data_IF_944256695430
#
_entry.id   IF_944256695430
#
_cell.length_a   1.000
_cell.length_b   1.000
_cell.length_c   1.000
_cell.angle_alpha   90.00
_cell.angle_beta   90.00
_cell.angle_gamma   90.00
#
_symmetry.space_group_name_H-M   'P 1'
#
loop_
_entity.id
_entity.type
_entity.pdbx_description
1 polymer ?
#
# COMPACT_ATOMS: atom_id res chain seq x y z
N UNK A 1 11.68 -2.59 0.63
CA UNK A 1 11.15 -3.29 -0.07
C UNK A 1 11.37 -4.66 -0.10
N UNK A 2 10.63 -5.82 -0.27
CA UNK A 2 11.41 -7.04 0.23
C UNK A 2 12.01 -7.79 -0.94
N UNK A 3 12.40 -8.81 -1.39
CA UNK A 3 13.14 -9.39 -1.95
C UNK A 3 12.46 -10.84 -2.32
N UNK A 4 12.50 -11.48 -3.18
CA UNK A 4 11.85 -12.71 -3.55
C UNK A 4 12.17 -13.86 -2.28
N UNK A 5 13.63 -14.13 -2.23
CA UNK A 5 14.30 -14.67 -0.61
C UNK A 5 13.72 -14.66 0.31
N UNK A 6 12.89 -13.62 0.49
CA UNK A 6 12.46 -13.47 2.04
C UNK A 6 10.81 -13.87 2.19
N UNK A 7 10.24 -14.37 1.12
CA UNK A 7 8.80 -14.97 1.10
C UNK A 7 8.83 -16.44 0.94
N UNK A 8 8.61 -17.26 2.52
CA UNK A 8 8.35 -18.31 2.92
C UNK A 8 7.40 -19.09 2.35
N UNK A 9 6.92 -19.92 0.79
CA UNK A 9 5.65 -20.45 1.18
C UNK A 9 5.16 -20.52 1.93
N UNK A 10 5.75 -21.61 2.84
CA UNK A 10 4.97 -21.64 4.00
C UNK A 10 4.27 -20.91 4.96
N UNK A 11 4.79 -19.55 4.60
CA UNK A 11 3.88 -18.80 5.86
C UNK A 11 2.58 -17.93 4.56
N UNK A 12 1.78 -17.17 5.37
CA UNK A 12 1.06 -16.19 5.41
C UNK A 12 1.32 -14.80 5.71
N UNK A 13 1.04 -13.77 4.59
CA UNK A 13 1.57 -12.93 4.56
C UNK A 13 0.39 -11.58 3.94
N UNK A 14 0.59 -10.64 5.23
CA UNK A 14 -0.25 -9.53 4.55
C UNK A 14 0.75 -8.11 4.01
N UNK A 15 0.71 -7.27 3.52
CA UNK A 15 1.41 -6.03 3.26
C UNK A 15 0.95 -4.90 3.92
N UNK A 16 2.09 -4.17 4.60
CA UNK A 16 1.56 -2.79 5.09
C UNK A 16 1.95 -1.87 4.09
N UNK A 17 0.90 -1.44 4.23
CA UNK A 17 0.71 0.14 4.06
C UNK A 17 1.29 0.90 4.64
N UNK A 18 2.66 1.33 4.54
CA UNK A 18 3.74 2.15 5.20
C UNK A 18 4.14 3.48 4.61
N UNK A 19 3.74 4.64 5.51
CA UNK A 19 3.96 6.02 5.02
C UNK A 19 4.95 6.65 6.33
N UNK A 20 6.05 6.94 5.88
CA UNK A 20 7.17 7.68 6.53
C UNK A 20 6.60 9.52 7.01
N UNK A 21 7.12 10.06 7.98
CA UNK A 21 7.08 11.02 8.84
C UNK A 21 7.19 12.40 7.25
N UNK A 22 8.17 11.84 6.18
CA UNK A 22 8.47 12.78 4.96
C UNK A 22 7.14 12.61 3.94
N UNK A 23 5.93 11.78 3.84
CA UNK A 23 4.90 11.21 3.11
C UNK A 23 5.50 10.46 1.85
N UNK A 24 6.52 10.20 2.15
CA UNK A 24 7.17 8.79 1.28
C UNK A 24 6.42 7.76 1.68
N UNK A 25 5.63 7.00 0.78
CA UNK A 25 5.14 5.53 0.92
C UNK A 25 5.62 4.66 0.51
N UNK A 26 5.64 3.25 1.05
CA UNK A 26 5.95 2.06 0.90
C UNK A 26 5.43 1.26 0.99
N UNK A 27 6.45 -0.46 0.31
CA UNK A 27 5.24 -1.54 1.42
C UNK A 27 6.25 -2.34 2.06
N UNK A 28 5.84 -2.93 3.05
CA UNK A 28 6.29 -3.81 3.87
C UNK A 28 5.56 -5.13 4.01
N UNK A 29 6.28 -6.22 3.81
CA UNK A 29 5.91 -7.50 3.77
C UNK A 29 5.73 -7.82 5.41
N UNK A 30 4.70 -8.23 5.91
CA UNK A 30 4.39 -8.91 7.10
C UNK A 30 4.00 -10.16 7.11
N UNK A 31 4.62 -10.80 7.78
CA UNK A 31 3.69 -12.67 8.30
C UNK A 31 3.13 -12.24 8.85
N UNK A 32 1.94 -13.46 8.68
CA UNK A 32 0.73 -13.44 10.02
C UNK A 32 1.32 -13.50 11.53
N UNK A 33 0.68 -12.98 12.31
CA UNK A 33 1.36 -12.76 13.59
C UNK A 33 2.42 -12.22 14.09
N UNK A 34 3.20 -11.51 12.67
CA UNK A 34 3.98 -10.70 13.32
C UNK A 34 3.62 -9.69 13.81
N UNK A 35 4.76 -8.07 14.70
CA UNK A 35 4.27 -7.29 15.20
C UNK A 35 4.44 -6.38 13.75
N UNK A 36 3.53 -4.74 13.53
CA UNK A 36 3.51 -4.58 12.31
C UNK A 36 4.90 -3.34 12.21
N UNK A 37 5.35 -2.74 10.94
CA UNK A 37 6.10 -1.74 11.42
C UNK A 37 5.58 -0.38 12.14
N UNK A 38 6.19 0.37 12.80
CA UNK A 38 5.90 1.74 13.36
C UNK A 38 4.92 2.44 12.27
N UNK A 39 5.54 2.52 11.02
CA UNK A 39 5.57 3.30 9.92
C UNK A 39 4.23 2.82 8.77
N UNK A 40 3.55 1.54 9.52
CA UNK A 40 2.74 1.24 8.82
C UNK A 40 1.04 1.58 9.14
N UNK A 41 0.24 2.44 8.01
CA UNK A 41 -0.78 3.36 8.02
C UNK A 41 -2.09 2.70 7.90
N UNK A 42 -1.68 1.42 6.45
CA UNK A 42 -2.72 0.46 6.52
C UNK A 42 -2.41 -0.74 6.00
N UNK A 43 -3.03 -1.98 6.13
CA UNK A 43 -2.97 -3.27 6.20
C UNK A 43 -3.50 -4.03 5.63
N UNK A 44 -3.58 -4.36 4.56
CA UNK A 44 -4.09 -5.72 3.49
C UNK A 44 -4.71 -6.71 4.45
N UNK A 45 -5.61 -7.21 3.81
CA UNK A 45 -5.80 -8.72 4.50
C UNK A 45 -4.57 -9.67 4.08
N UNK A 46 -5.00 -10.92 3.66
CA UNK A 46 -3.86 -12.45 3.21
C UNK A 46 -3.52 -11.48 1.67
N UNK A 47 -2.67 -11.68 1.44
CA UNK A 47 -2.20 -11.55 -0.13
C UNK A 47 -1.76 -12.63 -0.44
N UNK A 48 -1.84 -12.75 -1.93
CA UNK A 48 -1.51 -13.63 -2.67
C UNK A 48 -0.03 -13.91 -2.66
N UNK A 49 -0.10 -15.53 -2.75
CA UNK A 49 1.78 -15.72 -2.38
C UNK A 49 2.11 -15.21 -3.83
N UNK A 50 1.65 -15.77 -5.04
CA UNK A 50 2.27 -15.72 -6.20
C UNK A 50 2.55 -14.05 -6.42
N UNK A 51 1.46 -13.23 -5.73
CA UNK A 51 1.65 -11.52 -6.18
C UNK A 51 2.99 -11.01 -5.28
N UNK A 52 3.08 -11.85 -3.88
CA UNK A 52 4.29 -11.59 -3.29
C UNK A 52 5.38 -11.51 -3.77
N UNK A 53 5.67 -13.11 -4.50
CA UNK A 53 6.83 -13.55 -5.02
C UNK A 53 7.26 -12.23 -5.91
N UNK A 54 6.26 -11.95 -7.08
CA UNK A 54 6.36 -11.54 -8.47
C UNK A 54 6.69 -9.93 -7.83
N UNK A 55 6.38 -9.63 -6.65
CA UNK A 55 5.92 -7.94 -6.07
C UNK A 55 4.97 -7.32 -7.38
N UNK A 56 3.94 -7.84 -7.76
CA UNK A 56 2.96 -6.97 -8.22
C UNK A 56 2.34 -6.08 -7.39
N UNK A 57 2.86 -5.17 -6.95
CA UNK A 57 1.64 -4.21 -6.32
C UNK A 57 0.52 -3.57 -7.01
N UNK A 58 0.62 -3.38 -8.19
CA UNK A 58 -0.74 -3.30 -9.14
C UNK A 58 -1.97 -4.14 -8.80
N UNK A 59 -1.65 -5.53 -8.98
CA UNK A 59 -1.98 -7.07 -9.14
C UNK A 59 -2.67 -6.87 -7.39
N UNK A 60 -2.01 -6.50 -6.79
CA UNK A 60 -2.31 -6.57 -5.33
C UNK A 60 -2.90 -5.44 -5.24
N UNK A 61 -3.39 -4.15 -5.27
CA UNK A 61 -4.61 -3.70 -4.99
C UNK A 61 -5.84 -4.13 -5.91
N UNK A 62 -5.86 -4.65 -6.99
CA UNK A 62 -6.87 -5.43 -7.46
C UNK A 62 -7.81 -6.31 -6.91
N UNK A 63 -6.63 -7.43 -6.26
CA UNK A 63 -7.41 -8.61 -5.59
C UNK A 63 -7.34 -8.70 -3.96
N UNK A 64 -6.20 -7.83 -3.60
CA UNK A 64 -6.01 -7.94 -2.09
C UNK A 64 -6.90 -6.52 -1.33
N UNK A 65 -7.34 -6.70 -0.57
CA UNK A 65 -8.61 -5.60 0.11
C UNK A 65 -7.76 -5.36 1.57
N UNK A 66 -7.67 -4.18 2.21
CA UNK A 66 -7.52 -3.56 3.37
C UNK A 66 -8.34 -4.40 4.69
N UNK A 67 -7.59 -4.58 5.67
CA UNK A 67 -8.34 -5.15 7.19
C UNK A 67 -9.41 -4.61 7.10
N UNK A 68 -10.14 -2.98 6.24
CA UNK A 68 -11.29 -2.74 6.66
C UNK A 68 -12.43 -2.81 5.34
N UNK A 69 -12.12 -3.69 4.86
CA UNK A 69 -12.28 -4.48 3.82
C UNK A 69 -12.65 -3.13 2.40
N UNK A 70 -12.38 -2.50 2.32
CA UNK A 70 -12.02 -1.27 1.29
C UNK A 70 -10.45 -1.57 0.81
N UNK A 71 -10.86 -0.94 -0.65
CA UNK A 71 -9.63 -1.23 -1.80
C UNK A 71 -8.57 -0.49 -1.32
N UNK A 72 -7.30 -0.15 -2.07
CA UNK A 72 -6.56 0.64 -2.42
C UNK A 72 -5.80 0.50 -3.65
N UNK A 73 -5.04 1.88 -4.13
CA UNK A 73 -4.98 1.65 -5.44
C UNK A 73 -3.29 2.07 -5.18
N UNK A 74 -2.38 1.74 -6.36
CA UNK A 74 -1.30 1.84 -6.85
C UNK A 74 -1.35 2.67 -8.25
N UNK A 75 -0.33 3.56 -8.23
CA UNK A 75 -0.29 3.99 -9.58
C UNK A 75 0.39 3.66 -10.38
N UNK A 76 0.68 4.49 -11.10
CA UNK A 76 2.26 3.32 -12.37
C UNK A 76 3.90 3.83 -11.86
N UNK A 77 3.99 4.56 -10.75
CA UNK A 77 5.49 4.52 -10.04
C UNK A 77 5.37 3.82 -8.79
N UNK A 78 4.35 3.35 -8.28
CA UNK A 78 4.21 1.96 -7.96
C UNK A 78 3.94 2.68 -5.96
N UNK A 79 3.28 4.02 -5.96
CA UNK A 79 2.77 4.83 -5.16
C UNK A 79 1.52 4.34 -4.73
N UNK A 80 0.98 3.95 -3.73
CA UNK A 80 -0.41 3.69 -2.85
C UNK A 80 -1.12 4.64 -2.70
N UNK A 81 -2.83 4.61 -2.66
CA UNK A 81 -3.14 5.81 -2.36
C UNK A 81 -4.32 5.17 -1.94
N UNK A 82 -5.13 5.47 -0.71
CA UNK A 82 -6.41 5.36 -0.46
C UNK A 82 -7.68 5.30 -1.09
N UNK A 83 -8.83 4.69 -1.11
CA UNK A 83 -9.80 4.87 -2.00
C UNK A 83 -10.34 6.68 -1.70
N UNK A 84 -10.49 6.83 -0.79
CA UNK A 84 -10.66 8.65 -0.28
C UNK A 84 -9.60 9.40 -1.50
N UNK A 85 -8.38 9.38 -1.40
CA UNK A 85 -7.48 9.72 -2.01
C UNK A 85 -7.61 9.50 -3.45
N UNK A 86 -7.76 8.16 -4.09
CA UNK A 86 -7.96 8.14 -5.33
C UNK A 86 -9.02 8.64 -6.05
N UNK A 87 -10.33 8.66 -5.32
CA UNK A 87 -11.59 9.71 -5.50
C UNK A 87 -11.58 10.47 -5.63
N UNK A 88 -11.01 11.57 -4.77
CA UNK A 88 -10.65 12.78 -4.54
C UNK A 88 -9.82 13.57 -6.06
N UNK A 89 -8.81 12.61 -6.10
CA UNK A 89 -8.01 12.95 -7.54
C UNK A 89 -8.63 12.69 -8.95
N UNK A 90 -9.81 11.94 -8.80
CA UNK A 90 -9.87 11.00 -9.62
C UNK A 90 -11.46 12.39 -10.37
N UNK A 91 -11.91 13.06 -9.23
CA UNK A 91 -12.76 14.06 -9.17
C UNK A 91 -12.27 15.12 -9.82
N UNK A 92 -10.90 15.49 -10.01
CA UNK A 92 -10.33 16.71 -10.62
C UNK A 92 -9.76 17.70 -9.10
N UNK A 93 -9.97 16.80 -8.07
CA UNK A 93 -9.74 17.93 -6.49
C UNK A 93 -8.07 18.08 -6.76
N UNK A 94 -7.65 19.39 -6.07
CA UNK A 94 -6.75 19.81 -6.12
C UNK A 94 -5.78 19.08 -5.04
N UNK A 95 -4.74 18.58 -5.53
CA UNK A 95 -3.86 18.22 -4.43
C UNK A 95 -3.89 18.92 -3.04
N UNK A 96 -3.80 20.16 -2.90
CA UNK A 96 -3.88 20.50 -1.32
C UNK A 96 -5.47 20.68 -0.91
N UNK A 97 -5.94 19.81 -1.56
CA UNK A 97 -7.58 19.80 -0.76
C UNK A 97 -8.23 18.39 -0.96
N UNK A 98 -6.96 17.70 -0.91
CA UNK A 98 -7.01 16.07 -1.22
C UNK A 98 -6.79 15.60 0.17
N UNK A 99 -7.80 14.67 0.68
CA UNK A 99 -7.88 14.12 1.74
C UNK A 99 -6.89 13.12 2.62
N UNK A 100 -5.55 13.73 2.10
CA UNK A 100 -4.58 12.87 2.91
C UNK A 100 -4.68 12.16 4.02
N UNK A 101 -4.67 10.85 4.02
CA UNK A 101 -4.86 9.95 5.48
C UNK A 101 -4.50 10.84 6.19
N UNK A 102 -2.65 11.11 6.46
CA UNK A 102 -2.43 11.33 7.61
C UNK A 102 -2.05 13.23 7.93
N UNK A 103 -2.92 13.48 7.02
CA UNK A 103 -2.09 15.11 6.20
C UNK A 103 -1.31 14.69 5.52
N UNK A 104 0.02 14.25 5.59
CA UNK A 104 0.95 14.26 4.10
C UNK A 104 0.59 13.84 3.10
N UNK A 105 0.58 14.56 2.20
CA UNK A 105 0.76 14.26 0.49
C UNK A 105 1.61 13.31 0.33
N UNK A 106 1.73 12.23 -0.46
CA UNK A 106 2.73 11.39 -0.82
C UNK A 106 3.64 12.18 -1.85
N UNK A 107 4.81 11.71 -1.79
CA UNK A 107 5.50 11.69 -2.38
C UNK A 107 5.77 11.29 -4.20
N UNK A 108 5.26 11.53 -4.91
CA UNK A 108 4.96 12.09 -6.73
C UNK A 108 5.96 12.04 -7.32
N UNK A 109 6.07 11.63 -8.27
CA UNK A 109 7.18 11.56 -9.05
C UNK A 109 6.73 12.37 -10.12
N UNK A 110 7.83 13.56 -9.97
CA UNK A 110 7.43 14.53 -11.12
C UNK A 110 6.83 14.33 -12.07
N UNK A 111 6.27 14.82 -12.76
CA UNK A 111 5.35 14.90 -14.14
C UNK A 111 6.32 15.44 -15.50
#
# INVERSE_FOLDING_TARGET
>A
MWMRNEVDEKKTYRVALCQNSNGRRNFALCPMGSKLPPTAVLITEVAPMDLLLRRDFIGLSEVAKLTTGTPFFVDAHGTWLSGEECEAINEGMPFSEVPWLNGLMPDFAPR
#
